data_IF_830488478352
#
_entry.id   IF_830488478352
#
_cell.length_a   1.000
_cell.length_b   1.000
_cell.length_c   1.000
_cell.angle_alpha   90.00
_cell.angle_beta   90.00
_cell.angle_gamma   90.00
#
_symmetry.space_group_name_H-M   'P 1'
#
loop_
_entity.id
_entity.type
_entity.pdbx_description
1 polymer ?
#
# COMPACT_ATOMS: atom_id res chain seq x y z
N UNK A 1 -63.24 -44.60 -29.31
CA UNK A 1 -61.86 -44.51 -29.19
C UNK A 1 -61.29 -43.77 -29.60
N UNK A 2 -60.44 -42.73 -28.41
CA UNK A 2 -59.54 -41.27 -29.07
C UNK A 2 -58.58 -41.66 -27.99
N UNK A 3 -57.49 -41.67 -28.92
CA UNK A 3 -55.96 -41.61 -28.41
C UNK A 3 -55.85 -40.52 -28.30
N UNK A 4 -55.44 -39.70 -27.05
CA UNK A 4 -54.58 -38.83 -26.53
C UNK A 4 -53.04 -39.00 -26.47
N UNK A 5 -52.62 -38.23 -27.68
CA UNK A 5 -51.42 -37.76 -28.05
C UNK A 5 -50.73 -36.70 -26.73
N UNK A 6 -49.46 -37.41 -25.40
CA UNK A 6 -49.32 -36.39 -25.11
C UNK A 6 -47.45 -35.51 -25.27
N UNK A 7 -47.84 -34.88 -26.33
CA UNK A 7 -46.71 -34.07 -26.30
C UNK A 7 -45.87 -33.11 -25.28
N UNK A 8 -44.83 -34.16 -24.29
CA UNK A 8 -43.83 -33.70 -23.71
C UNK A 8 -42.80 -32.49 -24.49
N UNK A 9 -42.79 -31.50 -23.54
CA UNK A 9 -41.45 -30.55 -23.88
C UNK A 9 -40.79 -30.50 -23.28
N UNK A 10 -39.52 -30.66 -23.82
CA UNK A 10 -38.24 -30.86 -22.02
C UNK A 10 -38.08 -29.62 -22.57
N UNK A 11 -37.89 -28.45 -22.20
CA UNK A 11 -37.32 -27.25 -22.00
C UNK A 11 -35.82 -27.31 -21.21
N UNK A 12 -35.19 -27.24 -22.21
CA UNK A 12 -33.46 -27.41 -21.93
C UNK A 12 -32.50 -25.72 -21.43
N UNK A 13 -32.60 -25.78 -20.37
CA UNK A 13 -32.28 -24.70 -19.36
C UNK A 13 -30.66 -24.75 -19.91
N UNK A 14 -29.76 -23.61 -20.83
CA UNK A 14 -28.66 -23.62 -21.34
C UNK A 14 -27.92 -22.51 -19.80
N UNK A 15 -27.98 -23.09 -18.59
CA UNK A 15 -27.29 -22.44 -17.74
C UNK A 15 -25.55 -21.97 -17.98
N UNK A 16 -25.30 -20.44 -18.67
CA UNK A 16 -24.42 -20.16 -18.91
C UNK A 16 -23.61 -19.59 -17.78
N UNK A 17 -22.83 -20.69 -17.41
CA UNK A 17 -21.68 -20.61 -16.47
C UNK A 17 -21.03 -19.23 -16.87
N UNK A 18 -21.02 -17.88 -16.23
CA UNK A 18 -19.84 -16.89 -16.00
C UNK A 18 -18.84 -17.44 -15.77
N UNK A 19 -17.66 -17.95 -16.30
CA UNK A 19 -15.85 -18.18 -16.04
C UNK A 19 -15.92 -17.17 -15.67
N UNK A 20 -15.79 -16.78 -14.35
CA UNK A 20 -15.38 -15.39 -13.41
C UNK A 20 -13.31 -16.01 -14.10
N UNK A 21 -13.22 -15.04 -14.92
CA UNK A 21 -11.63 -14.99 -15.45
C UNK A 21 -10.76 -14.96 -14.03
N UNK A 22 -10.05 -15.91 -13.22
CA UNK A 22 -9.03 -15.45 -12.10
C UNK A 22 -8.79 -14.11 -12.66
N UNK A 23 -8.51 -12.81 -11.45
CA UNK A 23 -7.90 -11.55 -11.65
C UNK A 23 -6.45 -12.10 -11.36
N UNK A 24 -5.95 -11.32 -12.61
CA UNK A 24 -4.01 -11.88 -12.63
C UNK A 24 -3.48 -11.79 -11.02
N UNK A 25 -2.87 -12.03 -10.28
CA UNK A 25 -2.38 -11.27 -9.50
C UNK A 25 -1.59 -10.75 -9.91
N UNK A 26 -1.59 -9.36 -10.17
CA UNK A 26 -0.18 -8.54 -10.45
C UNK A 26 0.88 -8.30 -9.66
N UNK A 27 1.68 -9.03 -9.75
CA UNK A 27 2.96 -9.35 -9.16
C UNK A 27 3.30 -7.94 -8.55
N UNK A 28 3.65 -7.84 -7.30
CA UNK A 28 3.50 -6.21 -6.39
C UNK A 28 5.10 -5.82 -7.28
N UNK A 29 5.68 -4.83 -7.61
CA UNK A 29 6.77 -4.27 -8.25
C UNK A 29 7.57 -4.62 -7.14
N UNK A 30 9.12 -5.13 -7.57
CA UNK A 30 10.03 -5.00 -6.45
C UNK A 30 11.57 -4.44 -7.09
N UNK A 31 11.93 -3.01 -6.16
CA UNK A 31 13.17 -2.49 -6.69
C UNK A 31 14.09 -2.43 -5.70
N UNK A 32 15.07 -1.38 -5.72
CA UNK A 32 15.92 -0.77 -4.71
C UNK A 32 15.58 0.26 -3.93
N UNK A 33 15.88 1.19 -2.93
CA UNK A 33 16.30 2.16 -2.72
C UNK A 33 16.24 3.26 -4.06
N UNK A 34 16.02 4.20 -4.26
CA UNK A 34 15.87 5.24 -5.14
C UNK A 34 15.40 4.82 -6.51
N UNK A 35 15.00 3.88 -6.61
CA UNK A 35 13.87 3.23 -7.69
C UNK A 35 12.68 3.94 -7.56
N UNK A 36 12.19 3.53 -8.35
CA UNK A 36 11.09 4.54 -9.01
C UNK A 36 9.65 3.56 -9.47
N UNK A 37 9.05 3.51 -8.14
CA UNK A 37 7.93 1.94 -8.69
C UNK A 37 6.74 2.71 -9.14
N UNK A 38 5.91 2.19 -10.19
CA UNK A 38 4.61 2.37 -10.29
C UNK A 38 3.39 1.53 -9.71
N UNK A 39 2.80 2.43 -8.67
CA UNK A 39 1.65 1.20 -7.70
C UNK A 39 0.29 2.04 -8.89
N UNK A 40 -0.65 0.96 -8.57
CA UNK A 40 -2.11 0.59 -8.89
C UNK A 40 -2.76 0.79 -7.92
N UNK A 41 -3.65 1.08 -7.38
CA UNK A 41 -4.97 0.48 -6.20
C UNK A 41 -6.78 1.09 -6.56
N UNK A 42 -7.16 0.56 -7.22
CA UNK A 42 -8.59 1.23 -6.77
C UNK A 42 -9.01 2.75 -7.28
N UNK A 43 -8.05 2.82 -8.71
CA UNK A 43 -8.22 4.07 -9.44
C UNK A 43 -7.24 5.14 -9.43
N UNK A 44 -6.23 5.26 -7.46
CA UNK A 44 -5.10 5.74 -7.65
C UNK A 44 -3.51 5.25 -8.66
N UNK A 45 -3.44 5.91 -9.00
CA UNK A 45 -1.94 5.73 -10.18
C UNK A 45 -1.05 6.64 -9.33
N UNK A 46 0.07 5.82 -8.90
CA UNK A 46 1.08 6.85 -8.38
C UNK A 46 2.49 6.15 -8.69
N UNK A 47 3.26 7.38 -8.81
CA UNK A 47 5.34 6.70 -8.87
C UNK A 47 5.61 7.08 -7.74
N UNK A 48 6.08 6.09 -7.18
CA UNK A 48 6.55 5.86 -5.66
C UNK A 48 7.80 5.51 -5.62
N UNK A 49 8.65 6.50 -5.32
CA UNK A 49 10.20 6.04 -4.63
C UNK A 49 10.91 6.09 -3.04
N UNK A 50 10.81 5.35 -2.60
CA UNK A 50 12.33 5.20 -1.10
C UNK A 50 13.50 5.71 -1.84
N UNK A 51 13.75 6.56 -1.19
CA UNK A 51 14.89 7.19 -1.54
C UNK A 51 16.25 6.67 -1.08
N UNK A 52 15.76 6.59 0.55
CA UNK A 52 16.88 6.07 1.48
C UNK A 52 15.85 5.72 2.75
N UNK A 53 16.64 4.72 3.66
CA UNK A 53 16.65 4.32 5.03
C UNK A 53 17.51 4.56 5.80
N UNK A 54 17.76 5.55 7.03
CA UNK A 54 18.35 5.52 7.64
C UNK A 54 17.88 5.52 9.15
N UNK A 55 19.04 5.49 10.35
CA UNK A 55 18.87 5.98 11.72
C UNK A 55 18.33 7.29 11.85
N UNK A 56 17.71 7.64 12.51
CA UNK A 56 16.99 9.04 12.82
C UNK A 56 17.18 9.02 14.43
N UNK A 57 16.73 10.52 14.96
CA UNK A 57 16.65 11.01 15.96
C UNK A 57 14.79 10.91 16.14
N UNK A 58 14.49 10.69 17.23
CA UNK A 58 13.16 11.09 17.69
C UNK A 58 12.37 11.92 17.75
N UNK A 59 11.51 11.80 16.28
CA UNK A 59 10.71 12.68 16.00
C UNK A 59 9.54 13.42 17.22
N UNK A 60 9.55 14.70 17.07
CA UNK A 60 8.27 15.24 17.98
C UNK A 60 7.06 14.71 17.57
N UNK A 61 6.26 14.41 18.42
CA UNK A 61 4.89 13.15 18.81
C UNK A 61 5.07 12.06 18.44
N UNK A 62 5.92 11.27 18.83
CA UNK A 62 6.42 9.92 18.30
C UNK A 62 5.56 9.06 18.57
N UNK A 63 4.58 8.32 18.21
CA UNK A 63 3.53 7.46 18.39
C UNK A 63 2.61 8.27 18.83
N UNK A 64 1.17 7.69 18.83
CA UNK A 64 0.20 8.20 19.82
C UNK A 64 -0.88 7.16 21.07
N UNK A 65 -0.49 7.78 22.01
CA UNK A 65 0.00 8.43 22.94
C UNK A 65 1.54 8.56 22.55
N UNK A 66 2.45 9.99 23.02
CA UNK A 66 3.54 10.19 22.53
C UNK A 66 4.35 9.47 23.33
N UNK A 67 5.92 8.36 23.43
CA UNK A 67 6.28 7.60 24.06
C UNK A 67 7.27 7.65 23.17
N UNK A 68 8.99 7.43 24.35
CA UNK A 68 9.87 6.55 23.93
C UNK A 68 10.14 5.68 23.36
N UNK A 69 10.87 5.43 21.94
CA UNK A 69 11.29 4.53 20.92
C UNK A 69 11.45 3.46 21.91
N UNK A 70 11.22 2.43 21.77
CA UNK A 70 12.16 0.91 22.64
C UNK A 70 13.17 1.07 22.43
N UNK A 71 13.95 0.77 20.93
CA UNK A 71 15.40 1.03 20.90
C UNK A 71 16.15 1.46 20.08
N UNK A 72 15.71 1.75 18.79
CA UNK A 72 16.32 2.45 17.85
C UNK A 72 14.87 3.09 16.63
N UNK A 73 15.03 4.33 16.35
CA UNK A 73 14.00 4.78 15.98
C UNK A 73 14.76 4.44 14.04
N UNK A 74 14.34 4.60 12.99
CA UNK A 74 14.46 4.58 11.20
C UNK A 74 13.47 5.31 10.86
N UNK A 75 13.81 6.11 9.78
CA UNK A 75 13.50 7.12 9.08
C UNK A 75 13.54 6.97 7.57
N UNK A 76 12.53 6.14 6.55
CA UNK A 76 12.77 6.85 5.00
C UNK A 76 12.28 7.77 5.01
N UNK A 77 12.98 8.00 3.73
CA UNK A 77 12.64 9.75 3.00
C UNK A 77 11.75 9.31 1.82
N UNK A 78 10.51 9.15 1.27
CA UNK A 78 9.44 9.13 0.72
C UNK A 78 9.19 9.89 -0.63
N UNK A 79 9.13 9.98 -1.73
CA UNK A 79 8.67 10.72 -2.70
C UNK A 79 7.66 10.18 -3.95
N UNK A 80 6.57 10.29 -3.35
CA UNK A 80 5.15 10.35 -4.48
C UNK A 80 4.43 11.27 -5.74
N UNK A 81 4.84 10.75 -6.88
CA UNK A 81 3.80 10.89 -8.01
C UNK A 81 2.95 10.93 -8.18
N UNK A 82 1.37 11.59 -7.52
CA UNK A 82 0.30 11.28 -8.17
C UNK A 82 -0.34 11.40 -8.94
N UNK A 83 0.21 10.37 -10.80
CA UNK A 83 -0.60 10.21 -11.95
C UNK A 83 -1.73 10.53 -11.58
N UNK A 84 -2.58 9.54 -11.43
CA UNK A 84 -4.24 9.11 -11.09
C UNK A 84 -4.73 9.46 -9.59
N UNK A 85 -5.94 10.13 -9.22
CA UNK A 85 -6.45 10.48 -7.95
C UNK A 85 -7.44 10.23 -8.23
N UNK A 86 -8.80 9.64 -7.70
CA UNK A 86 -10.04 9.68 -7.66
C UNK A 86 -10.88 10.74 -7.08
N UNK A 87 -9.70 11.04 -5.38
CA UNK A 87 -9.91 12.27 -4.71
C UNK A 87 -8.75 12.38 -4.15
N UNK A 88 -8.39 13.62 -3.93
CA UNK A 88 -6.99 14.39 -3.42
C UNK A 88 -6.75 13.87 -2.11
N UNK A 89 -7.87 12.97 -0.71
CA UNK A 89 -6.85 12.38 0.06
C UNK A 89 -6.65 10.91 -0.32
N UNK A 90 -6.76 10.40 -1.23
CA UNK A 90 -6.62 9.35 -1.78
C UNK A 90 -5.44 8.39 -1.14
N UNK A 91 -4.42 8.82 -1.14
CA UNK A 91 -2.93 8.58 -1.02
C UNK A 91 -2.74 8.12 0.77
N UNK A 92 -3.33 9.30 1.32
CA UNK A 92 -3.60 9.03 3.21
C UNK A 92 -4.28 7.60 3.63
N UNK A 93 -5.17 7.33 2.95
CA UNK A 93 -6.45 6.61 3.35
C UNK A 93 -6.22 5.05 2.78
N UNK A 94 -5.32 4.96 1.41
CA UNK A 94 -4.78 3.86 0.75
C UNK A 94 -3.34 3.09 1.41
N UNK A 95 -2.32 4.17 1.39
CA UNK A 95 -0.85 3.50 1.48
C UNK A 95 -0.43 3.76 2.91
N UNK A 96 0.07 2.85 2.95
CA UNK A 96 0.70 2.71 4.27
C UNK A 96 2.56 1.78 4.17
N UNK A 97 3.50 2.16 4.77
CA UNK A 97 5.30 2.35 4.46
C UNK A 97 5.06 1.29 5.45
N UNK A 98 5.20 -0.29 5.45
CA UNK A 98 5.87 -0.83 6.88
C UNK A 98 7.72 -0.89 6.81
N UNK A 99 8.00 -1.04 7.33
CA UNK A 99 9.64 -1.27 7.20
C UNK A 99 9.71 -3.03 8.08
N UNK A 100 10.47 -3.47 7.00
CA UNK A 100 10.60 -4.75 7.17
C UNK A 100 12.23 -5.40 7.27
N UNK A 101 12.30 -5.99 8.27
CA UNK A 101 14.00 -6.75 8.98
C UNK A 101 14.13 -7.58 7.98
N UNK A 102 15.77 -8.30 7.72
CA UNK A 102 15.77 -9.70 7.16
C UNK A 102 14.94 -10.59 7.61
N UNK A 103 14.97 -10.61 8.73
CA UNK A 103 13.95 -11.23 9.42
C UNK A 103 12.70 -11.59 9.24
N UNK A 104 12.14 -10.69 8.51
CA UNK A 104 10.62 -10.45 8.00
C UNK A 104 9.80 -10.06 9.39
N UNK A 105 9.86 -9.42 10.22
CA UNK A 105 9.58 -8.61 11.20
C UNK A 105 9.33 -7.32 10.07
N UNK A 106 7.86 -7.29 10.50
CA UNK A 106 7.72 -6.13 9.92
C UNK A 106 6.90 -4.43 10.90
N UNK A 107 7.34 -3.62 10.79
CA UNK A 107 7.05 -2.65 12.01
C UNK A 107 6.42 -1.39 11.02
N UNK A 108 4.71 -1.54 11.97
CA UNK A 108 4.41 -0.28 11.47
C UNK A 108 4.58 1.03 12.00
N UNK A 109 4.36 1.98 10.44
CA UNK A 109 5.00 3.34 10.61
C UNK A 109 4.19 4.27 11.79
N UNK A 110 5.13 5.23 12.64
CA UNK A 110 4.80 5.89 13.76
C UNK A 110 4.43 7.18 13.14
N UNK A 111 2.75 7.82 13.78
CA UNK A 111 2.57 8.75 13.65
C UNK A 111 3.48 9.83 14.60
N UNK A 112 3.64 10.90 14.41
CA UNK A 112 4.88 11.75 14.23
C UNK A 112 3.85 13.52 14.42
N UNK A 113 4.43 14.31 15.09
CA UNK A 113 4.07 15.62 14.99
C UNK A 113 5.10 16.46 14.14
N UNK A 114 6.45 15.88 13.61
CA UNK A 114 7.22 16.29 12.60
C UNK A 114 6.54 17.17 11.16
N UNK A 115 6.89 18.44 10.70
CA UNK A 115 6.35 19.35 9.43
C UNK A 115 6.74 18.45 8.64
N UNK A 116 7.67 17.45 8.16
CA UNK A 116 7.91 17.03 6.86
C UNK A 116 7.36 15.43 6.79
N UNK A 117 6.65 15.11 7.73
CA UNK A 117 5.89 13.45 8.17
C UNK A 117 4.95 13.69 6.59
N UNK A 118 4.90 12.18 5.63
CA UNK A 118 4.47 12.15 4.79
C UNK A 118 3.05 11.68 4.51
N UNK A 119 2.91 11.52 6.53
CA UNK A 119 1.07 11.40 6.51
C UNK A 119 0.66 12.58 6.33
N UNK A 120 1.51 13.68 6.86
CA UNK A 120 0.51 15.13 6.35
C UNK A 120 0.67 15.63 4.92
N UNK A 121 1.61 15.14 4.05
CA UNK A 121 1.74 15.31 2.71
C UNK A 121 0.93 14.78 1.99
N UNK A 122 0.31 13.60 2.46
CA UNK A 122 -0.83 12.91 2.01
C UNK A 122 -2.10 13.10 1.78
N UNK A 123 -2.61 14.30 2.56
CA UNK A 123 -3.70 13.95 2.89
C UNK A 123 -4.29 15.11 1.94
N UNK A 124 -3.80 15.44 1.41
CA UNK A 124 -4.40 15.96 0.16
C UNK A 124 -3.67 16.43 -0.99
N UNK A 125 -3.65 15.52 -1.67
CA UNK A 125 -2.78 15.72 -2.99
C UNK A 125 -3.53 15.52 -4.37
N UNK A 126 -3.80 16.39 -5.31
CA UNK A 126 -4.51 16.42 -6.63
C UNK A 126 -3.50 15.63 -7.98
N UNK A 127 -3.89 15.31 -8.34
CA UNK A 127 -3.47 14.52 -9.81
C UNK A 127 -2.32 15.51 -10.47
N UNK A 128 -1.81 14.98 -10.92
CA UNK A 128 -0.08 15.43 -11.27
C UNK A 128 0.53 16.02 -10.47
N UNK A 129 0.23 16.26 -9.00
CA UNK A 129 1.45 16.78 -7.96
C UNK A 129 2.36 16.02 -7.77
N UNK A 130 3.23 16.28 -7.02
CA UNK A 130 4.53 15.52 -6.56
C UNK A 130 4.52 15.83 -4.50
N UNK A 131 4.55 15.14 -4.19
CA UNK A 131 5.11 15.03 -2.27
C UNK A 131 5.59 14.47 -2.21
N UNK A 132 6.50 14.78 -0.61
CA UNK A 132 7.55 13.79 0.10
C UNK A 132 7.46 14.70 1.36
N UNK A 133 8.35 13.26 2.07
CA UNK A 133 7.96 13.21 3.68
C UNK A 133 8.72 12.12 4.22
N UNK A 134 9.11 12.03 5.48
CA UNK A 134 9.66 11.18 6.45
C UNK A 134 8.35 9.70 6.84
N UNK A 135 8.71 8.64 6.99
CA UNK A 135 8.21 7.71 7.29
C UNK A 135 8.86 7.17 8.90
N UNK A 136 8.62 7.27 9.75
CA UNK A 136 9.51 6.73 11.27
C UNK A 136 8.83 5.33 11.88
N UNK A 137 9.71 4.37 12.17
CA UNK A 137 9.59 3.19 12.67
C UNK A 137 10.48 2.99 14.14
N UNK A 138 9.76 1.81 15.02
CA UNK A 138 10.19 2.08 16.23
C UNK A 138 10.63 0.36 15.90
N UNK A 139 12.08 0.17 15.59
CA UNK A 139 12.50 -0.60 15.25
C UNK A 139 13.64 -1.69 16.97
N UNK A 140 12.72 -2.52 17.68
CA UNK A 140 12.82 -2.68 19.11
C UNK A 140 13.28 -4.46 18.61
N UNK A 141 13.83 -5.03 17.58
CA UNK A 141 14.54 -6.15 17.43
C UNK A 141 15.45 -5.94 16.03
N UNK A 142 15.45 -6.38 15.17
CA UNK A 142 16.24 -5.58 13.63
C UNK A 142 16.09 -4.66 13.04
N UNK A 143 17.45 -4.46 12.60
CA UNK A 143 16.91 -2.98 11.50
C UNK A 143 16.08 -3.02 10.33
N UNK A 144 15.89 -2.12 9.61
CA UNK A 144 15.06 -1.93 8.97
C UNK A 144 15.37 -2.36 7.79
N UNK A 145 15.15 -3.49 6.90
CA UNK A 145 16.28 -3.58 5.65
C UNK A 145 15.32 -3.56 4.29
N UNK A 146 14.01 -3.24 4.43
CA UNK A 146 13.31 -3.01 3.53
C UNK A 146 12.35 -2.30 3.41
N UNK A 147 11.52 -1.64 2.52
CA UNK A 147 10.21 -1.11 3.02
C UNK A 147 9.13 -1.51 2.05
N UNK A 148 7.98 -1.69 2.75
CA UNK A 148 6.61 -2.43 1.54
C UNK A 148 5.95 -1.65 1.77
N UNK A 149 5.07 -1.08 0.84
CA UNK A 149 4.08 -0.50 0.43
C UNK A 149 3.09 -1.30 0.13
N UNK A 150 1.59 -1.07 1.43
CA UNK A 150 0.81 -2.31 1.26
C UNK A 150 -0.43 -0.89 0.98
N UNK A 151 -1.50 -1.58 0.84
CA UNK A 151 -2.75 -0.92 1.03
C UNK A 151 -3.39 -1.09 2.45
N UNK A 152 -4.19 -0.04 3.03
CA UNK A 152 -3.87 0.30 4.37
C UNK A 152 -5.06 -0.36 4.69
N UNK A 153 -6.26 -0.90 4.22
CA UNK A 153 -7.66 -1.42 3.96
C UNK A 153 -7.57 -3.08 3.65
N UNK A 154 -6.54 -3.23 3.01
CA UNK A 154 -6.94 -4.89 2.49
C UNK A 154 -5.50 -5.65 3.45
N UNK A 155 -4.60 -4.46 3.56
CA UNK A 155 -3.41 -5.40 3.83
C UNK A 155 -2.41 -6.25 2.41
N UNK A 156 -2.94 -5.56 1.29
CA UNK A 156 -2.24 -6.55 0.06
C UNK A 156 -1.03 -5.37 -0.61
N UNK A 157 0.45 -5.82 -0.63
CA UNK A 157 1.56 -6.32 -0.78
C UNK A 157 1.39 -5.18 -2.22
N UNK A 158 1.65 -3.89 -2.31
CA UNK A 158 1.98 -2.95 -3.34
C UNK A 158 2.85 -2.87 -4.34
N UNK A 159 3.98 -2.90 -3.55
CA UNK A 159 5.06 -2.38 -4.09
C UNK A 159 6.42 -2.97 -2.81
N UNK A 160 7.96 -2.83 -3.26
CA UNK A 160 9.11 -2.90 -2.04
C UNK A 160 10.15 -2.58 -3.02
N UNK A 161 10.89 -1.78 -1.60
CA UNK A 161 12.24 -1.11 -1.98
C UNK A 161 13.24 -2.64 -0.78
N UNK A 162 14.58 -2.85 -1.90
CA UNK A 162 15.38 -3.14 -0.90
C UNK A 162 16.34 -2.40 -0.75
N UNK A 163 17.06 -2.52 0.54
CA UNK A 163 18.64 -1.57 0.79
C UNK A 163 19.56 -2.62 -0.65
#
# INVERSE_FOLDING_TARGET
MRRLLVLLFAALTVSGGMLATPAAAVDAPIGRLGDTLRVELEGVIADVTVVDIQPSDVPPGFGYPPRAPRYQVYRANVVIHAVQMPVPYALGISFIFKGVTPTGDAYEPRNTDAPDALQYAMQNVPAGATVAGGVWWDCYRDLVSNVVLVDRKTGIHLAQWNV
#
